data_IF_172975132712
#
_entry.id   IF_172975132712
#
_cell.length_a   1.000
_cell.length_b   1.000
_cell.length_c   1.000
_cell.angle_alpha   90.00
_cell.angle_beta   90.00
_cell.angle_gamma   90.00
#
_symmetry.space_group_name_H-M   'P 1'
#
loop_
_entity.id
_entity.type
_entity.pdbx_description
1 polymer ?
#
# COMPACT_ATOMS: atom_id res chain seq x y z
N UNK A 1 12.21 24.07 -6.18
CA UNK A 1 12.37 23.59 -7.35
C UNK A 1 13.45 23.66 -8.67
N UNK A 2 14.58 24.61 -8.78
CA UNK A 2 15.69 25.08 -9.67
C UNK A 2 16.16 23.89 -9.12
N UNK A 3 17.16 23.95 -8.11
CA UNK A 3 17.84 23.02 -7.37
C UNK A 3 17.66 21.33 -7.34
N UNK A 4 16.16 21.18 -7.25
CA UNK A 4 16.22 19.67 -7.82
C UNK A 4 16.20 19.63 -8.89
N UNK A 5 15.54 20.47 -10.25
CA UNK A 5 16.16 20.18 -11.66
C UNK A 5 17.73 19.96 -11.88
N UNK A 6 18.53 21.06 -11.63
CA UNK A 6 19.78 20.97 -11.51
C UNK A 6 20.36 19.63 -10.95
N UNK A 7 19.53 18.98 -9.93
CA UNK A 7 20.57 17.87 -9.41
C UNK A 7 20.10 16.46 -10.37
N UNK A 8 19.01 16.58 -11.03
CA UNK A 8 18.16 15.40 -11.48
C UNK A 8 18.91 15.42 -13.07
N UNK A 9 19.26 16.33 -13.98
CA UNK A 9 20.06 16.69 -14.85
C UNK A 9 21.31 16.68 -14.73
N UNK A 10 22.13 16.57 -13.92
CA UNK A 10 23.39 15.96 -13.03
C UNK A 10 23.22 14.37 -12.50
N UNK A 11 21.89 13.78 -12.55
CA UNK A 11 22.00 12.41 -11.58
C UNK A 11 22.52 11.43 -12.60
N UNK A 12 23.12 10.93 -11.70
CA UNK A 12 23.26 9.27 -12.34
C UNK A 12 22.81 7.83 -11.58
N UNK A 13 22.95 6.58 -12.32
CA UNK A 13 22.38 5.47 -11.51
C UNK A 13 23.41 4.90 -11.04
N UNK A 14 23.19 3.98 -9.73
CA UNK A 14 24.41 2.94 -9.58
C UNK A 14 23.80 1.59 -8.46
N UNK A 15 24.20 0.52 -8.85
CA UNK A 15 23.53 -0.71 -8.46
C UNK A 15 24.78 -0.12 -6.52
N UNK A 16 23.69 -0.69 -5.58
CA UNK A 16 24.33 -0.85 -4.32
C UNK A 16 23.28 -1.62 -3.77
N UNK A 17 24.30 -2.30 -2.58
CA UNK A 17 23.92 -3.11 -1.71
C UNK A 17 22.90 -2.53 -0.49
N UNK A 18 21.77 -2.95 0.15
CA UNK A 18 21.00 -1.82 1.13
C UNK A 18 19.99 -3.14 1.57
N UNK A 19 19.77 -2.78 2.64
CA UNK A 19 18.68 -3.75 3.47
C UNK A 19 17.53 -2.31 3.92
N UNK A 20 16.81 -2.69 2.97
CA UNK A 20 15.12 -1.39 2.78
C UNK A 20 14.24 -1.97 3.64
N UNK A 21 14.44 -0.58 4.61
CA UNK A 21 13.11 -1.06 5.60
C UNK A 21 11.54 0.10 5.31
N UNK A 22 10.62 -0.96 5.01
CA UNK A 22 9.31 0.06 5.18
C UNK A 22 8.50 -0.11 6.25
N UNK A 23 8.30 1.61 6.99
CA UNK A 23 7.45 1.90 7.86
C UNK A 23 6.30 2.41 7.70
N UNK A 24 5.10 1.53 8.53
CA UNK A 24 3.86 2.34 8.25
C UNK A 24 3.14 2.08 9.55
N UNK A 25 1.94 3.60 9.78
CA UNK A 25 1.87 3.18 10.95
C UNK A 25 -0.16 2.63 10.86
N UNK A 26 0.10 1.49 11.68
CA UNK A 26 -1.10 0.78 11.53
C UNK A 26 -2.91 1.71 12.13
N UNK A 27 -3.17 1.56 11.41
CA UNK A 27 -4.62 2.20 11.77
C UNK A 27 -5.09 3.74 11.79
N UNK A 28 -3.78 4.09 10.48
CA UNK A 28 -3.83 5.79 10.64
C UNK A 28 -4.60 5.86 9.11
N UNK A 29 -5.09 5.10 8.43
CA UNK A 29 -5.93 6.43 7.43
C UNK A 29 -7.92 6.31 7.95
N UNK A 30 -7.87 5.43 9.76
CA UNK A 30 -9.47 5.30 10.55
C UNK A 30 -9.04 6.78 10.81
N UNK A 31 -7.18 7.06 11.44
CA UNK A 31 -7.33 8.34 12.56
C UNK A 31 -7.81 9.80 11.38
N UNK A 32 -7.04 9.73 9.92
CA UNK A 32 -6.84 10.76 9.38
C UNK A 32 -8.70 10.81 9.16
N UNK A 33 -9.31 10.08 9.04
CA UNK A 33 -10.74 10.31 8.62
C UNK A 33 -11.58 10.84 9.97
N UNK A 34 -11.04 10.61 11.18
CA UNK A 34 -11.37 11.34 12.37
C UNK A 34 -10.99 12.83 12.53
N UNK A 35 -9.16 13.01 12.42
CA UNK A 35 -8.44 14.14 13.04
C UNK A 35 -8.26 15.21 11.99
N UNK A 36 -8.69 16.42 12.11
CA UNK A 36 -7.80 17.39 11.40
C UNK A 36 -7.00 17.77 10.70
N UNK A 37 -6.41 18.43 9.25
CA UNK A 37 -5.36 18.42 9.01
C UNK A 37 -4.23 18.86 9.76
N UNK A 38 -4.51 19.29 10.37
CA UNK A 38 -3.10 20.22 11.34
C UNK A 38 -2.54 19.31 12.29
N UNK A 39 -3.68 18.93 13.21
CA UNK A 39 -3.49 17.18 14.15
C UNK A 39 -2.73 16.33 13.34
N UNK A 40 -3.14 15.61 12.28
CA UNK A 40 -2.65 14.79 11.32
C UNK A 40 -0.95 15.52 11.03
N UNK A 41 -0.65 16.53 10.48
CA UNK A 41 0.48 17.40 9.79
C UNK A 41 1.28 17.36 11.12
N UNK A 42 1.09 17.62 12.09
CA UNK A 42 1.63 17.72 13.44
C UNK A 42 2.36 16.18 14.09
N UNK A 43 1.76 15.28 14.06
CA UNK A 43 1.78 13.68 14.62
C UNK A 43 2.87 13.40 13.14
N UNK A 44 2.73 13.14 12.14
CA UNK A 44 3.48 12.74 11.15
C UNK A 44 4.50 13.32 11.26
N UNK A 45 4.83 14.72 11.23
CA UNK A 45 5.91 15.82 12.16
C UNK A 45 6.71 15.00 13.25
N UNK A 46 6.22 14.41 14.19
CA UNK A 46 6.45 14.62 15.11
C UNK A 46 7.23 12.60 15.36
N UNK A 47 6.25 11.86 14.40
CA UNK A 47 6.58 10.78 14.23
C UNK A 47 7.61 10.68 13.15
N UNK A 48 7.65 11.56 12.11
CA UNK A 48 9.19 10.78 11.53
C UNK A 48 10.07 11.49 12.46
N UNK A 49 10.33 12.92 12.81
CA UNK A 49 11.41 13.39 13.77
C UNK A 49 11.91 12.38 14.32
N UNK A 50 11.00 11.54 14.82
CA UNK A 50 11.59 10.61 16.11
C UNK A 50 11.85 9.18 16.07
N UNK A 51 11.35 9.05 14.64
CA UNK A 51 11.96 7.82 13.67
C UNK A 51 13.17 8.20 13.71
N UNK A 52 13.38 9.63 12.59
CA UNK A 52 15.00 9.16 12.27
C UNK A 52 15.89 9.87 13.02
N UNK A 53 15.24 10.47 14.30
CA UNK A 53 16.21 11.25 15.42
C UNK A 53 16.66 10.16 16.15
N UNK A 54 15.82 9.24 16.67
CA UNK A 54 16.23 8.33 17.43
C UNK A 54 16.18 6.81 17.31
N UNK A 55 15.56 6.26 16.76
CA UNK A 55 15.56 4.95 16.19
C UNK A 55 16.56 4.90 15.01
N UNK A 56 16.86 5.14 13.83
CA UNK A 56 17.40 5.56 12.41
C UNK A 56 17.95 6.38 12.03
N UNK A 57 19.05 6.38 12.66
CA UNK A 57 20.12 7.48 12.91
C UNK A 57 21.22 7.10 11.58
N UNK A 58 21.36 6.27 11.94
CA UNK A 58 22.38 5.46 10.58
C UNK A 58 21.91 5.37 9.30
N UNK A 59 20.80 5.70 8.76
CA UNK A 59 20.02 5.71 8.00
C UNK A 59 20.59 6.49 6.62
N UNK A 60 21.14 5.84 5.41
CA UNK A 60 21.87 6.68 4.26
C UNK A 60 20.98 7.92 3.57
N UNK A 61 19.10 7.21 3.53
CA UNK A 61 18.66 7.71 2.96
C UNK A 61 17.18 7.42 4.11
N UNK A 62 16.53 8.29 3.81
CA UNK A 62 14.91 8.36 4.35
C UNK A 62 14.07 9.02 3.58
N UNK A 63 12.53 8.22 2.73
CA UNK A 63 11.62 8.96 2.27
C UNK A 63 10.57 9.38 2.71
N UNK A 64 9.31 10.00 3.09
CA UNK A 64 7.95 9.84 3.40
C UNK A 64 7.20 8.85 2.30
N UNK A 65 6.38 8.38 2.93
CA UNK A 65 5.41 7.40 2.23
C UNK A 65 4.05 7.42 2.57
N UNK A 66 3.48 8.97 2.33
CA UNK A 66 1.99 9.00 3.02
C UNK A 66 2.42 8.66 4.70
N UNK A 67 1.92 8.26 5.43
CA UNK A 67 2.12 8.08 6.96
C UNK A 67 3.22 7.17 7.19
N UNK A 68 3.64 6.27 6.59
CA UNK A 68 4.69 5.62 6.43
C UNK A 68 6.27 6.67 6.33
N UNK A 69 7.24 5.31 5.91
CA UNK A 69 8.38 5.99 5.96
C UNK A 69 9.68 5.09 5.13
N UNK A 70 10.03 4.76 4.32
CA UNK A 70 10.99 4.37 3.18
C UNK A 70 12.12 4.71 4.17
N UNK A 71 13.15 3.66 4.86
CA UNK A 71 14.85 4.12 5.21
C UNK A 71 15.52 3.21 4.15
N UNK A 72 16.79 3.71 4.11
CA UNK A 72 17.43 2.96 3.31
C UNK A 72 18.83 2.82 4.16
N UNK A 73 19.36 1.69 4.44
CA UNK A 73 20.80 0.88 4.90
C UNK A 73 21.75 0.53 3.96
N UNK A 74 23.01 0.99 3.52
CA UNK A 74 23.86 0.56 2.99
C UNK A 74 24.93 -0.52 3.42
N UNK A 75 25.06 -1.12 3.02
CA UNK A 75 26.25 -2.31 3.44
C UNK A 75 27.25 -3.00 2.69
N UNK A 76 28.41 -3.35 2.91
CA UNK A 76 29.14 -4.14 2.32
C UNK A 76 29.46 -5.48 2.99
N UNK A 77 29.64 -6.84 2.07
CA UNK A 77 29.75 -7.89 3.10
C UNK A 77 30.46 -7.75 4.33
N UNK A 78 31.47 -7.26 4.95
CA UNK A 78 31.69 -7.53 6.02
C UNK A 78 31.22 -6.75 7.14
N UNK A 79 30.37 -5.39 6.87
CA UNK A 79 29.22 -5.27 7.22
C UNK A 79 27.63 -5.59 7.37
N UNK A 80 27.31 -6.50 6.61
CA UNK A 80 25.86 -6.70 6.63
C UNK A 80 25.54 -7.36 8.28
N UNK A 81 26.49 -8.17 8.95
CA UNK A 81 25.61 -8.61 10.06
C UNK A 81 25.46 -7.30 11.32
N UNK A 82 26.41 -6.56 11.03
CA UNK A 82 26.11 -5.39 12.34
C UNK A 82 25.09 -4.12 11.86
N UNK A 83 24.72 -4.25 10.10
CA UNK A 83 23.49 -3.35 9.99
C UNK A 83 22.28 -3.74 9.88
N UNK A 84 22.72 -5.50 9.96
CA UNK A 84 21.21 -6.23 9.54
C UNK A 84 21.25 -5.95 11.62
N UNK A 85 22.04 -6.31 12.79
CA UNK A 85 21.69 -5.92 14.27
C UNK A 85 21.07 -4.75 14.25
N UNK A 86 21.68 -3.69 14.16
CA UNK A 86 21.15 -2.50 13.63
C UNK A 86 19.66 -2.35 13.41
N UNK A 87 19.75 -2.32 12.31
CA UNK A 87 18.61 -2.04 11.45
C UNK A 87 17.16 -3.17 12.70
N UNK A 88 17.64 -4.46 13.02
CA UNK A 88 16.45 -5.20 13.43
C UNK A 88 16.23 -4.16 15.05
N UNK A 89 17.31 -4.21 15.58
CA UNK A 89 17.28 -3.90 16.93
C UNK A 89 16.19 -2.64 17.18
N UNK A 90 16.71 -1.39 16.45
CA UNK A 90 15.62 -0.64 15.68
C UNK A 90 14.34 -0.73 15.90
N UNK A 91 14.26 -1.71 14.90
CA UNK A 91 12.89 -1.87 14.77
C UNK A 91 12.04 -2.40 15.87
N UNK A 92 12.43 -3.36 16.44
CA UNK A 92 12.27 -3.56 17.44
C UNK A 92 12.05 -2.74 18.52
N UNK A 93 12.61 -1.77 19.01
CA UNK A 93 12.79 -0.70 19.32
C UNK A 93 11.89 0.26 19.39
N UNK A 94 11.32 0.69 18.28
CA UNK A 94 10.33 1.50 17.99
C UNK A 94 8.83 0.89 18.26
N UNK A 95 8.95 -0.40 17.84
CA UNK A 95 7.79 -1.13 18.10
C UNK A 95 7.56 -1.33 19.48
N UNK A 96 8.02 -1.33 20.17
CA UNK A 96 8.08 -1.44 21.65
C UNK A 96 7.66 0.14 22.35
N UNK A 97 8.32 0.88 21.49
CA UNK A 97 8.07 2.57 22.72
C UNK A 97 7.09 3.11 21.76
N UNK A 98 6.57 2.76 20.66
CA UNK A 98 5.45 3.78 20.07
C UNK A 98 4.29 3.97 21.02
N UNK A 99 3.69 2.94 21.24
CA UNK A 99 2.18 3.48 22.26
C UNK A 99 2.84 3.96 23.02
N UNK A 100 3.87 4.62 23.41
CA UNK A 100 3.96 5.42 24.96
C UNK A 100 5.15 6.54 23.65
N UNK A 101 5.42 6.77 22.72
CA UNK A 101 6.08 7.87 21.93
C UNK A 101 6.34 8.88 22.13
N UNK A 102 4.36 9.56 22.30
CA UNK A 102 3.87 10.71 22.10
C UNK A 102 3.40 11.38 23.13
N UNK A 103 3.68 10.64 24.38
CA UNK A 103 2.40 10.63 25.63
C UNK A 103 2.97 12.10 26.37
N UNK A 104 4.52 12.16 26.55
CA UNK A 104 5.35 13.63 26.94
C UNK A 104 4.97 14.95 25.45
N UNK A 105 4.28 14.69 24.68
CA UNK A 105 4.65 15.94 23.86
C UNK A 105 3.34 16.87 23.90
N UNK A 106 3.51 17.60 24.26
CA UNK A 106 2.21 18.91 24.50
C UNK A 106 1.79 19.02 23.07
N UNK A 107 2.40 18.83 22.17
CA UNK A 107 1.93 19.42 20.59
C UNK A 107 1.12 17.95 19.90
N UNK A 108 1.06 16.62 20.55
CA UNK A 108 0.13 15.70 20.34
C UNK A 108 -0.92 15.23 21.59
N UNK A 109 -1.63 16.34 21.88
CA UNK A 109 -2.98 15.52 22.82
C UNK A 109 -4.26 15.36 22.42
N UNK A 110 -3.82 14.50 21.24
CA UNK A 110 -4.89 13.63 21.18
C UNK A 110 -4.88 12.04 21.13
N UNK A 111 -5.31 11.26 20.82
CA UNK A 111 -5.67 9.50 20.82
C UNK A 111 -4.84 9.37 19.57
N UNK A 112 -3.89 8.51 19.60
CA UNK A 112 -2.76 8.26 18.18
C UNK A 112 -3.07 6.75 18.06
N UNK A 113 -2.50 6.40 16.96
CA UNK A 113 -2.64 4.94 16.95
C UNK A 113 -1.56 4.49 17.51
N UNK A 114 -1.93 3.22 17.89
CA UNK A 114 -0.67 2.78 18.92
C UNK A 114 0.14 1.30 18.12
N UNK A 115 0.60 0.78 16.77
CA UNK A 115 0.97 0.30 16.21
C UNK A 115 1.77 0.45 14.85
N UNK A 116 2.42 -0.23 14.83
CA UNK A 116 3.70 -0.05 13.76
C UNK A 116 3.75 -1.51 12.70
N UNK A 117 3.66 -1.53 11.54
CA UNK A 117 4.15 -2.51 11.06
C UNK A 117 5.67 -2.42 9.81
N UNK A 118 6.49 -3.08 9.39
CA UNK A 118 7.97 -2.94 9.11
C UNK A 118 7.89 -3.91 7.95
N UNK A 119 7.95 -3.83 6.96
CA UNK A 119 8.56 -4.94 6.24
C UNK A 119 9.97 -4.31 5.49
N UNK A 120 11.33 -5.45 6.07
CA UNK A 120 12.29 -5.94 5.22
C UNK A 120 12.99 -6.26 4.73
N UNK A 121 13.85 -6.07 3.48
CA UNK A 121 14.31 -6.68 2.59
C UNK A 121 15.84 -6.26 1.98
N UNK A 122 16.48 -7.06 1.83
CA UNK A 122 17.80 -6.87 1.98
C UNK A 122 18.12 -7.48 0.35
N UNK A 123 19.07 -6.81 -0.44
CA UNK A 123 19.66 -7.23 -2.00
C UNK A 123 20.08 -6.01 -2.23
N UNK A 124 19.98 -6.08 -3.92
CA UNK A 124 20.76 -4.86 -4.69
C UNK A 124 19.39 -4.00 -5.22
N UNK A 125 19.56 -2.54 -5.07
CA UNK A 125 19.00 -1.74 -5.42
C UNK A 125 19.57 -0.59 -6.22
N UNK A 126 18.87 0.32 -7.32
CA UNK A 126 19.19 1.42 -8.21
C UNK A 126 19.21 2.71 -7.56
N UNK A 127 20.72 3.12 -6.72
CA UNK A 127 20.81 4.57 -6.14
C UNK A 127 20.59 5.64 -7.21
N UNK A 128 19.73 6.76 -7.01
CA UNK A 128 19.88 7.70 -8.26
C UNK A 128 20.53 9.03 -7.49
N UNK A 129 21.42 9.33 -8.06
CA UNK A 129 22.50 9.93 -7.08
C UNK A 129 23.40 11.32 -8.03
N UNK A 130 23.49 12.52 -7.41
CA UNK A 130 24.38 13.78 -7.84
C UNK A 130 25.28 14.51 -7.10
N UNK A 131 26.44 14.30 -7.90
CA UNK A 131 27.72 14.18 -6.91
C UNK A 131 27.66 13.57 -5.35
N UNK A 132 27.78 14.31 -4.38
CA UNK A 132 27.63 13.47 -2.69
C UNK A 132 26.10 12.93 -2.10
N UNK A 133 25.02 13.60 -2.80
CA UNK A 133 23.81 13.67 -2.59
C UNK A 133 22.62 12.45 -3.51
N UNK A 134 22.44 11.61 -2.45
CA UNK A 134 21.32 10.74 -2.97
C UNK A 134 19.70 11.56 -3.22
N UNK A 135 19.26 10.93 -4.40
CA UNK A 135 18.13 11.90 -5.19
C UNK A 135 16.97 10.51 -4.76
N UNK A 136 17.09 9.67 -5.06
CA UNK A 136 16.24 8.20 -4.82
C UNK A 136 17.00 7.27 -5.14
N UNK A 137 16.02 6.11 -4.77
CA UNK A 137 16.21 4.71 -4.69
C UNK A 137 15.08 3.86 -5.17
N UNK A 138 15.04 3.07 -6.54
CA UNK A 138 14.50 2.25 -7.21
C UNK A 138 14.53 0.90 -7.50
N UNK A 139 14.26 0.01 -7.97
CA UNK A 139 13.91 -1.20 -7.35
C UNK A 139 13.21 -2.55 -7.13
N UNK A 140 13.46 -3.14 -7.76
CA UNK A 140 11.87 -4.42 -7.59
C UNK A 140 12.57 -4.61 -5.33
N UNK A 141 13.44 -4.48 -5.09
CA UNK A 141 13.72 -4.81 -4.00
C UNK A 141 12.76 -3.50 -2.61
N UNK A 142 12.68 -2.39 -2.96
CA UNK A 142 11.86 -1.41 -2.38
C UNK A 142 10.39 -2.17 -2.39
N UNK A 143 9.79 -2.40 -3.30
CA UNK A 143 8.61 -2.84 -3.70
C UNK A 143 8.28 -3.89 -2.88
N UNK A 144 8.95 -5.38 -3.02
CA UNK A 144 9.15 -5.92 -2.40
C UNK A 144 9.16 -5.39 -0.43
N UNK A 145 10.11 -4.90 0.18
CA UNK A 145 9.89 -4.34 1.38
C UNK A 145 8.57 -3.79 1.64
N UNK A 146 8.14 -2.73 0.59
CA UNK A 146 6.54 -2.22 0.34
C UNK A 146 5.28 -3.38 0.78
N UNK A 147 5.58 -4.64 0.04
CA UNK A 147 4.74 -5.59 -0.02
C UNK A 147 4.89 -6.40 1.33
N UNK A 148 6.07 -6.61 1.94
CA UNK A 148 6.11 -7.55 3.03
C UNK A 148 5.55 -6.20 4.44
N UNK A 149 5.75 -5.04 4.72
CA UNK A 149 4.91 -4.40 5.14
C UNK A 149 3.51 -4.48 5.23
N UNK A 150 2.94 -4.13 3.81
CA UNK A 150 1.48 -4.49 3.91
C UNK A 150 0.75 -5.99 4.75
N UNK A 151 1.98 -6.99 5.13
CA UNK A 151 1.22 -7.82 5.56
C UNK A 151 1.68 -8.05 7.13
N UNK A 152 2.52 -6.74 7.84
CA UNK A 152 3.31 -6.55 8.87
C UNK A 152 1.76 -6.02 9.73
N UNK A 153 0.82 -6.83 9.73
CA UNK A 153 -0.15 -6.59 10.67
C UNK A 153 -0.36 -7.11 11.78
N UNK A 154 -0.87 -7.10 12.85
CA UNK A 154 -1.75 -5.39 12.94
C UNK A 154 -0.47 -5.03 13.54
N UNK A 155 0.51 -5.61 13.98
CA UNK A 155 2.17 -4.77 14.78
C UNK A 155 3.30 -5.89 13.94
N UNK A 156 3.98 -5.60 14.34
CA UNK A 156 5.21 -6.37 13.96
C UNK A 156 6.48 -6.42 12.68
N UNK A 157 7.46 -7.04 12.60
CA UNK A 157 8.50 -6.95 11.43
C UNK A 157 7.87 -8.13 10.40
N UNK A 158 8.04 -8.05 9.18
CA UNK A 158 8.42 -9.02 8.27
C UNK A 158 9.60 -9.09 7.71
N UNK A 159 10.29 -10.12 7.20
CA UNK A 159 11.57 -9.98 6.52
C UNK A 159 11.06 -10.94 6.05
N UNK A 160 12.14 -10.76 4.55
CA UNK A 160 12.41 -11.21 2.98
C UNK A 160 12.90 -12.84 3.57
N UNK A 161 12.73 -13.56 3.14
CA UNK A 161 13.27 -15.03 3.35
C UNK A 161 14.71 -15.20 2.23
N UNK A 162 15.05 -14.03 1.81
CA UNK A 162 16.42 -14.08 1.18
C UNK A 162 17.09 -13.05 2.62
N UNK A 163 16.55 -12.67 3.36
CA UNK A 163 17.43 -12.30 4.53
C UNK A 163 18.44 -13.57 5.18
N UNK A 164 17.32 -14.72 5.15
CA UNK A 164 18.16 -15.70 5.77
C UNK A 164 18.31 -15.71 7.10
N UNK A 165 18.06 -17.33 7.69
CA UNK A 165 18.38 -16.82 9.06
C UNK A 165 19.71 -16.62 9.38
N UNK A 166 20.74 -17.37 8.77
CA UNK A 166 22.36 -16.57 9.42
C UNK A 166 22.64 -15.30 9.58
N UNK A 167 21.56 -14.30 8.44
CA UNK A 167 21.98 -12.72 8.80
C UNK A 167 20.93 -12.10 10.05
N UNK A 168 19.92 -13.28 10.34
CA UNK A 168 19.07 -12.76 11.65
C UNK A 168 19.89 -12.92 12.46
N UNK A 169 20.62 -11.70 13.42
CA UNK A 169 20.94 -11.34 14.68
C UNK A 169 21.13 -12.56 15.35
N UNK A 170 21.66 -13.87 16.06
CA UNK A 170 21.28 -14.74 16.78
C UNK A 170 20.13 -14.27 17.78
N UNK A 171 20.54 -13.11 19.04
CA UNK A 171 19.13 -12.93 19.97
C UNK A 171 17.82 -12.35 19.54
N UNK A 172 17.93 -12.16 18.38
CA UNK A 172 16.23 -12.08 17.56
C UNK A 172 15.99 -13.50 16.82
N UNK A 173 16.69 -14.31 16.81
CA UNK A 173 16.32 -15.71 15.87
C UNK A 173 14.96 -16.02 16.57
N UNK A 174 15.41 -16.18 17.70
CA UNK A 174 13.50 -16.79 18.42
C UNK A 174 12.14 -15.99 18.45
N UNK A 175 12.53 -14.64 18.13
CA UNK A 175 11.70 -13.81 18.19
C UNK A 175 10.83 -13.99 16.90
N UNK A 176 11.63 -14.78 15.73
CA UNK A 176 11.20 -14.59 14.54
C UNK A 176 10.42 -16.18 13.93
N UNK A 177 9.07 -16.34 13.33
CA UNK A 177 8.46 -18.18 12.52
C UNK A 177 9.01 -17.68 11.23
N UNK A 178 9.25 -18.48 10.52
CA UNK A 178 9.15 -18.81 9.06
C UNK A 178 7.90 -19.27 8.81
N UNK A 179 7.28 -18.30 7.57
CA UNK A 179 6.28 -18.57 7.24
C UNK A 179 6.47 -18.51 5.45
N UNK A 180 5.14 -19.18 4.72
CA UNK A 180 5.06 -19.13 3.52
C UNK A 180 4.14 -18.29 2.85
N UNK A 181 4.15 -17.26 2.52
CA UNK A 181 3.28 -16.06 1.83
C UNK A 181 3.44 -15.24 0.13
N UNK A 182 2.49 -15.42 -0.39
CA UNK A 182 1.84 -14.68 -1.89
C UNK A 182 1.56 -13.58 -1.48
N UNK A 183 2.21 -12.65 -2.32
CA UNK A 183 2.80 -11.22 -2.19
C UNK A 183 2.73 -10.73 -3.61
N UNK A 184 1.75 -9.72 -3.93
CA UNK A 184 0.95 -9.04 -5.27
C UNK A 184 2.25 -8.75 -5.74
N UNK A 185 2.08 -8.87 -7.16
CA UNK A 185 2.72 -7.93 -8.61
C UNK A 185 4.42 -8.93 -8.06
N UNK A 186 4.88 -10.16 -6.95
CA UNK A 186 6.13 -10.44 -6.65
C UNK A 186 5.97 -12.11 -6.81
N UNK A 187 5.16 -12.65 -6.30
CA UNK A 187 5.08 -14.03 -5.57
C UNK A 187 3.24 -14.15 -5.70
N UNK A 188 2.30 -13.76 -6.78
CA UNK A 188 1.37 -14.57 -6.96
C UNK A 188 1.15 -16.10 -6.63
N UNK A 189 1.75 -16.57 -7.95
CA UNK A 189 1.83 -18.33 -8.17
C UNK A 189 2.12 -19.06 -6.91
N UNK A 190 3.61 -18.77 -6.87
CA UNK A 190 4.49 -19.22 -6.29
C UNK A 190 4.73 -19.07 -4.45
N UNK A 191 4.31 -19.75 -3.63
CA UNK A 191 4.35 -18.51 -2.11
C UNK A 191 6.26 -18.42 -2.03
N UNK A 192 6.50 -17.63 -1.31
CA UNK A 192 7.92 -16.64 -0.89
C UNK A 192 8.09 -16.80 0.56
N UNK A 193 9.24 -17.44 0.64
CA UNK A 193 9.47 -17.33 2.42
C UNK A 193 9.43 -15.88 3.28
N UNK A 194 8.80 -15.74 3.98
CA UNK A 194 9.45 -14.82 5.29
C UNK A 194 9.27 -14.90 5.96
N UNK A 195 10.20 -14.00 7.14
CA UNK A 195 10.25 -14.40 8.78
C UNK A 195 9.36 -13.02 9.64
N UNK A 196 8.50 -13.44 10.51
CA UNK A 196 7.39 -12.97 11.19
C UNK A 196 7.70 -12.66 12.36
N UNK A 197 7.89 -11.71 12.94
CA UNK A 197 8.10 -11.71 14.26
C UNK A 197 6.70 -11.82 14.85
N UNK A 198 7.19 -12.18 16.76
CA UNK A 198 5.57 -12.46 17.31
C UNK A 198 4.87 -11.32 17.45
N UNK A 199 3.55 -11.70 17.26
CA UNK A 199 2.18 -10.46 16.39
C UNK A 199 2.03 -10.25 15.68
N UNK A 200 2.79 -10.53 14.76
CA UNK A 200 2.29 -10.26 13.33
C UNK A 200 1.05 -11.60 12.73
N UNK A 201 0.31 -11.20 12.59
CA UNK A 201 -0.96 -12.02 11.80
C UNK A 201 -1.27 -12.25 10.74
N UNK A 202 -0.84 -12.63 9.67
CA UNK A 202 -0.67 -12.67 7.86
C UNK A 202 -2.30 -12.56 8.05
N UNK A 203 -3.00 -11.41 7.27
CA UNK A 203 -4.08 -11.48 6.44
C UNK A 203 -4.49 -12.39 5.36
N UNK A 204 -5.41 -13.24 5.36
CA UNK A 204 -6.13 -14.76 4.13
C UNK A 204 -5.40 -14.54 2.59
N UNK A 205 -5.25 -13.27 2.27
CA UNK A 205 -4.73 -13.31 1.16
C UNK A 205 -3.26 -13.47 0.85
N UNK A 206 -3.03 -13.02 1.91
CA UNK A 206 -1.46 -13.39 2.15
C UNK A 206 -1.09 -14.81 1.92
N UNK A 207 -1.94 -15.80 2.62
CA UNK A 207 -1.92 -17.69 2.49
C UNK A 207 -1.93 -18.33 1.57
N UNK A 208 -2.83 -17.54 0.69
CA UNK A 208 -3.38 -18.56 -1.13
C UNK A 208 -3.02 -17.57 -2.15
N UNK A 209 -2.90 -18.36 -2.78
CA UNK A 209 -2.37 -18.21 -4.25
C UNK A 209 -3.06 -16.79 -4.90
N UNK A 210 -2.61 -15.93 -4.99
CA UNK A 210 -3.55 -14.31 -5.84
C UNK A 210 -3.24 -14.89 -7.10
N UNK A 211 -2.68 -15.69 -7.84
CA UNK A 211 -2.95 -15.71 -8.95
C UNK A 211 -3.98 -16.33 -9.46
N UNK A 212 -4.84 -17.09 -8.48
CA UNK A 212 -5.92 -18.13 -8.59
C UNK A 212 -7.16 -16.96 -8.96
N UNK A 213 -6.70 -15.85 -8.16
CA UNK A 213 -7.94 -14.74 -8.54
C UNK A 213 -8.10 -14.00 -10.33
N UNK A 214 -9.16 -14.29 -10.59
CA UNK A 214 -8.76 -14.40 -12.16
C UNK A 214 -9.79 -12.71 -12.03
N UNK A 215 -9.52 -11.75 -12.62
CA UNK A 215 -10.42 -10.15 -11.48
C UNK A 215 -10.98 -10.35 -13.04
N UNK A 216 -12.57 -10.23 -12.49
CA UNK A 216 -13.58 -9.81 -13.57
C UNK A 216 -14.04 -7.97 -13.62
N UNK A 217 -14.37 -7.47 -14.80
CA UNK A 217 -14.52 -6.43 -15.01
C UNK A 217 -15.72 -6.17 -15.54
N UNK A 218 -17.24 -5.74 -14.58
CA UNK A 218 -18.16 -5.17 -15.06
C UNK A 218 -18.15 -3.55 -15.26
N UNK A 219 -18.51 -3.37 -16.54
CA UNK A 219 -18.68 -1.66 -16.68
C UNK A 219 -20.31 -1.01 -17.74
N UNK A 220 -20.60 0.03 -17.16
CA UNK A 220 -21.67 0.40 -17.91
C UNK A 220 -21.28 1.82 -18.35
N UNK A 221 -21.87 2.09 -19.24
CA UNK A 221 -21.39 3.27 -20.10
C UNK A 221 -22.64 4.23 -20.09
N UNK A 222 -22.56 5.35 -19.94
CA UNK A 222 -24.12 6.00 -20.01
C UNK A 222 -23.87 7.20 -20.86
N UNK A 223 -24.64 8.37 -21.46
CA UNK A 223 -24.42 9.61 -22.16
C UNK A 223 -24.60 10.28 -20.97
N UNK A 224 -23.59 11.59 -20.96
CA UNK A 224 -24.24 12.67 -19.44
C UNK A 224 -25.61 12.85 -19.58
N UNK A 225 -26.19 13.12 -20.50
CA UNK A 225 -27.88 13.24 -20.42
C UNK A 225 -28.90 11.83 -20.07
N UNK A 226 -28.21 10.58 -20.10
CA UNK A 226 -29.17 9.78 -19.65
C UNK A 226 -28.64 9.38 -18.03
N UNK A 227 -27.01 9.93 -17.38
CA UNK A 227 -26.54 9.82 -16.03
C UNK A 227 -27.53 11.01 -15.49
N UNK A 228 -27.52 12.02 -15.93
CA UNK A 228 -28.43 13.45 -15.37
C UNK A 228 -29.96 12.76 -15.04
N UNK A 229 -30.46 12.01 -16.15
CA UNK A 229 -31.41 11.52 -15.80
C UNK A 229 -31.79 10.23 -14.68
N UNK A 230 -31.00 9.68 -14.18
CA UNK A 230 -31.06 8.66 -13.08
C UNK A 230 -30.86 9.58 -11.41
N UNK A 231 -31.77 9.37 -10.88
CA UNK A 231 -32.64 10.03 -9.38
C UNK A 231 -31.99 8.45 -8.64
N UNK A 232 -31.09 9.51 -7.25
CA UNK A 232 -30.46 8.10 -6.81
C UNK A 232 -29.83 7.22 -7.21
N UNK A 233 -29.86 6.10 -6.62
CA UNK A 233 -28.53 4.97 -7.21
C UNK A 233 -29.45 3.95 -8.33
N UNK A 234 -28.37 3.70 -9.30
CA UNK A 234 -28.12 2.82 -10.24
C UNK A 234 -27.63 1.43 -9.96
N UNK A 235 -29.06 0.05 -10.31
CA UNK A 235 -28.32 -1.33 -9.86
C UNK A 235 -27.58 -1.69 -11.18
N UNK A 236 -25.88 -2.05 -10.91
CA UNK A 236 -25.26 -2.70 -11.96
C UNK A 236 -25.48 -4.12 -11.60
N UNK A 237 -25.75 -4.83 -12.54
CA UNK A 237 -26.14 -6.58 -12.35
C UNK A 237 -24.52 -7.04 -12.48
N UNK A 238 -23.70 -7.37 -11.76
CA UNK A 238 -22.36 -8.15 -11.88
C UNK A 238 -22.45 -9.87 -12.62
N UNK A 239 -21.65 -10.21 -13.66
CA UNK A 239 -21.94 -11.34 -14.12
C UNK A 239 -21.26 -12.76 -12.97
N UNK A 240 -20.39 -12.42 -11.98
CA UNK A 240 -20.04 -13.22 -10.97
C UNK A 240 -20.25 -12.36 -9.67
N UNK A 241 -20.43 -13.20 -8.71
CA UNK A 241 -20.70 -13.23 -7.76
C UNK A 241 -19.17 -13.20 -6.66
N UNK A 242 -19.15 -11.39 -5.91
CA UNK A 242 -17.39 -11.43 -5.65
C UNK A 242 -17.00 -12.14 -4.25
N UNK A 243 -16.19 -12.81 -4.37
CA UNK A 243 -15.12 -13.29 -3.15
C UNK A 243 -15.08 -12.54 -2.06
N UNK A 244 -14.52 -10.77 -2.43
CA UNK A 244 -14.31 -10.28 -1.04
C UNK A 244 -14.90 -8.97 -1.63
N UNK A 245 -15.45 -7.96 -1.05
CA UNK A 245 -15.59 -6.80 -1.35
C UNK A 245 -14.24 -5.37 -0.50
N UNK A 246 -13.54 -6.45 0.08
CA UNK A 246 -12.21 -6.03 0.42
C UNK A 246 -11.30 -5.42 -0.91
N UNK A 247 -11.80 -6.21 -1.72
CA UNK A 247 -10.22 -6.30 -2.91
C UNK A 247 -11.07 -5.69 -4.25
N UNK A 248 -12.78 -5.05 -4.17
CA UNK A 248 -13.33 -4.61 -4.86
C UNK A 248 -12.96 -3.19 -5.31
N UNK A 249 -13.04 -2.56 -6.22
CA UNK A 249 -13.22 -0.95 -6.78
C UNK A 249 -14.01 -0.78 -7.63
N UNK A 250 -14.92 0.02 -7.36
CA UNK A 250 -15.85 0.74 -8.04
C UNK A 250 -14.72 1.93 -8.93
N UNK A 251 -15.00 2.79 -9.84
CA UNK A 251 -14.23 3.62 -10.52
C UNK A 251 -15.12 4.39 -11.68
N UNK A 252 -15.33 5.49 -11.63
CA UNK A 252 -16.24 6.29 -12.07
C UNK A 252 -15.13 6.87 -13.56
N UNK A 253 -15.00 6.84 -14.77
CA UNK A 253 -14.09 7.03 -15.99
C UNK A 253 -15.08 8.21 -16.63
N UNK A 254 -14.53 9.35 -16.84
CA UNK A 254 -15.13 9.97 -17.78
C UNK A 254 -13.75 10.94 -18.25
N UNK A 255 -14.19 11.46 -19.82
CA UNK A 255 -12.90 11.86 -20.73
C UNK A 255 -12.47 13.35 -20.12
N UNK A 256 -11.05 13.72 -20.62
CA UNK A 256 -10.40 15.11 -20.20
C UNK A 256 -11.10 16.09 -21.03
N UNK A 257 -11.63 17.26 -20.48
CA UNK A 257 -11.64 18.15 -21.42
C UNK A 257 -10.59 18.93 -21.94
N UNK A 258 -9.68 19.04 -21.49
CA UNK A 258 -8.19 19.82 -21.47
C UNK A 258 -7.49 19.01 -22.57
N UNK A 259 -7.66 17.55 -22.44
CA UNK A 259 -6.50 16.75 -23.76
C UNK A 259 -7.24 15.47 -24.03
N UNK A 260 -7.70 15.67 -25.34
CA UNK A 260 -8.61 15.04 -26.41
C UNK A 260 -7.55 13.60 -26.13
N UNK A 261 -8.74 12.47 -26.11
CA UNK A 261 -8.42 11.07 -26.21
C UNK A 261 -7.85 10.20 -24.80
N UNK A 262 -7.74 11.22 -23.80
CA UNK A 262 -7.76 11.23 -22.13
C UNK A 262 -8.43 10.67 -21.73
N UNK A 263 -8.73 10.21 -20.73
CA UNK A 263 -9.75 10.40 -19.44
C UNK A 263 -9.23 9.88 -18.24
N UNK A 264 -10.00 10.78 -16.95
CA UNK A 264 -10.16 10.96 -15.59
C UNK A 264 -10.53 9.51 -14.84
N UNK A 265 -9.61 9.22 -13.74
CA UNK A 265 -10.21 7.91 -13.05
C UNK A 265 -10.69 8.64 -12.03
N UNK A 266 -11.63 8.17 -11.12
CA UNK A 266 -12.00 8.85 -10.09
C UNK A 266 -12.11 7.44 -9.73
N UNK A 267 -11.81 6.76 -8.61
CA UNK A 267 -12.16 6.08 -7.75
C UNK A 267 -13.88 6.63 -6.95
N UNK A 268 -14.19 5.18 -6.80
CA UNK A 268 -15.91 5.87 -6.11
C UNK A 268 -16.25 4.54 -5.26
N UNK A 269 -16.58 5.48 -3.73
CA UNK A 269 -17.01 4.22 -2.60
C UNK A 269 -18.30 4.74 -2.32
N UNK A 270 -18.91 5.18 -3.06
CA UNK A 270 -20.58 5.16 -2.74
C UNK A 270 -21.30 4.25 -3.42
N UNK A 271 -20.70 2.91 -2.98
CA UNK A 271 -21.27 1.60 -3.30
C UNK A 271 -22.19 0.66 -2.36
N UNK A 272 -23.28 -0.03 -2.62
CA UNK A 272 -23.63 -1.48 -1.68
C UNK A 272 -23.66 -2.56 -2.43
N UNK A 273 -22.89 -3.81 -2.18
CA UNK A 273 -23.07 -4.64 -2.99
C UNK A 273 -24.21 -5.64 -2.08
N UNK A 274 -24.86 -6.70 -2.80
CA UNK A 274 -25.91 -7.69 -2.07
C UNK A 274 -26.02 -8.61 -3.55
N UNK A 275 -26.89 -9.25 -2.77
CA UNK A 275 -27.31 -10.71 -3.48
C UNK A 275 -28.68 -10.86 -3.69
N UNK A 276 -29.78 -11.27 -4.69
CA UNK A 276 -30.64 -11.61 -4.57
C UNK A 276 -30.72 -12.69 -5.68
N UNK A 277 -32.68 -13.10 -5.86
CA UNK A 277 -33.06 -14.64 -6.65
C UNK A 277 -32.00 -14.58 -8.17
N UNK A 278 -31.54 -13.17 -8.26
CA UNK A 278 -31.09 -12.86 -9.99
C UNK A 278 -29.58 -12.53 -10.10
N UNK A 279 -29.02 -12.64 -8.87
CA UNK A 279 -27.85 -12.68 -8.86
C UNK A 279 -27.34 -11.65 -7.89
N UNK A 280 -25.71 -11.58 -8.15
CA UNK A 280 -24.51 -10.29 -7.67
C UNK A 280 -25.33 -8.98 -8.03
N UNK A 281 -25.31 -7.94 -6.91
CA UNK A 281 -25.39 -6.76 -8.12
C UNK A 281 -25.04 -5.77 -7.19
N UNK A 282 -24.58 -4.48 -7.78
CA UNK A 282 -23.80 -3.58 -7.17
C UNK A 282 -25.64 -2.21 -7.10
N UNK A 283 -25.69 -1.80 -5.99
CA UNK A 283 -26.89 -0.51 -6.07
C UNK A 283 -25.71 0.96 -5.50
N UNK A 284 -25.81 1.90 -6.90
CA UNK A 284 -24.26 2.57 -7.18
C UNK A 284 -25.22 4.12 -7.41
N UNK A 285 -24.63 4.74 -6.03
CA UNK A 285 -25.36 5.86 -5.71
C UNK A 285 -24.71 7.18 -6.75
N UNK A 286 -25.28 7.56 -7.44
CA UNK A 286 -25.07 8.47 -8.71
C UNK A 286 -25.03 10.02 -8.75
N UNK A 287 -24.89 10.45 -7.27
CA UNK A 287 -24.82 11.87 -7.17
C UNK A 287 -23.77 12.56 -6.88
N UNK A 288 -22.56 11.99 -6.75
CA UNK A 288 -21.11 12.39 -7.17
C UNK A 288 -20.86 12.37 -8.60
N UNK A 289 -21.08 11.67 -9.62
CA UNK A 289 -21.00 11.14 -10.63
C UNK A 289 -21.52 12.52 -11.69
N UNK A 290 -23.39 12.69 -10.90
CA UNK A 290 -23.96 13.59 -11.79
C UNK A 290 -23.97 14.96 -11.04
N UNK A 291 -23.06 15.44 -10.29
CA UNK A 291 -22.50 16.72 -9.70
C UNK A 291 -21.11 17.02 -10.11
N UNK A 292 -20.35 16.00 -10.64
CA UNK A 292 -19.13 16.43 -11.55
C UNK A 292 -19.25 16.53 -12.99
N UNK A 293 -20.36 15.44 -13.76
CA UNK A 293 -20.53 15.85 -14.98
C UNK A 293 -21.19 17.04 -15.81
N UNK A 294 -22.05 17.74 -14.19
CA UNK A 294 -22.86 19.11 -14.54
C UNK A 294 -21.75 20.00 -14.11
N UNK A 295 -21.02 19.73 -13.11
CA UNK A 295 -19.74 20.97 -13.21
C UNK A 295 -18.74 21.53 -14.15
N UNK A 296 -18.10 20.40 -14.52
CA UNK A 296 -17.07 20.09 -15.70
C UNK A 296 -17.89 20.49 -17.11
N UNK A 297 -18.93 21.24 -17.27
CA UNK A 297 -19.66 20.98 -18.40
C UNK A 297 -19.84 20.34 -19.46
N UNK A 298 -19.63 18.87 -19.45
CA UNK A 298 -19.84 18.02 -20.53
C UNK A 298 -21.22 18.33 -21.23
N UNK A 299 -21.04 17.61 -22.65
CA UNK A 299 -21.63 17.60 -23.79
C UNK A 299 -23.05 16.58 -23.75
N UNK A 300 -24.32 16.57 -23.65
CA UNK A 300 -25.08 15.79 -23.36
C UNK A 300 -24.86 14.27 -23.81
N UNK A 301 -24.50 14.55 -25.29
CA UNK A 301 -24.20 13.14 -25.90
C UNK A 301 -22.60 12.30 -25.62
N UNK A 302 -21.78 13.22 -24.34
CA UNK A 302 -20.53 12.31 -24.39
C UNK A 302 -20.54 10.83 -23.69
N UNK A 303 -19.78 10.48 -23.64
CA UNK A 303 -19.47 9.14 -22.64
C UNK A 303 -18.65 8.82 -21.79
N UNK A 304 -19.52 8.79 -20.58
CA UNK A 304 -18.65 8.09 -19.26
C UNK A 304 -19.02 6.57 -18.65
N UNK A 305 -18.53 6.11 -17.95
CA UNK A 305 -18.69 4.78 -17.65
C UNK A 305 -18.68 4.66 -16.25
N UNK A 306 -19.37 3.85 -15.66
CA UNK A 306 -18.82 2.99 -14.45
C UNK A 306 -18.25 1.39 -14.47
N UNK A 307 -16.98 1.33 -13.87
CA UNK A 307 -16.08 -0.07 -13.96
C UNK A 307 -16.20 -0.33 -12.42
N UNK A 308 -16.30 -1.87 -12.52
CA UNK A 308 -16.44 -2.25 -11.15
C UNK A 308 -15.43 -3.38 -11.52
N UNK A 309 -14.28 -3.73 -10.63
CA UNK A 309 -13.39 -4.61 -11.03
C UNK A 309 -13.44 -5.14 -9.56
N UNK A 310 -13.38 -6.14 -9.67
CA UNK A 310 -13.89 -7.80 -8.24
C UNK A 310 -12.89 -8.50 -8.36
N UNK A 311 -12.56 -9.58 -7.64
CA UNK A 311 -12.61 -11.15 -7.37
C UNK A 311 -13.53 -12.06 -7.67
N UNK A 312 -13.85 -12.68 -8.66
CA UNK A 312 -15.65 -13.35 -8.98
C UNK A 312 -14.84 -14.71 -7.86
N UNK A 313 -16.02 -15.34 -7.16
CA UNK A 313 -16.11 -16.41 -6.85
C UNK A 313 -15.98 -17.63 -8.07
N UNK A 314 -14.72 -18.44 -8.13
CA UNK A 314 -14.06 -19.52 -8.53
C UNK A 314 -16.02 -20.03 -8.78
N UNK A 315 -16.88 -20.84 -9.68
CA UNK A 315 -17.65 -21.60 -10.33
C UNK A 315 -17.26 -23.30 -10.10
N UNK A 316 -17.29 -23.82 -8.52
CA UNK A 316 -17.11 -24.90 -8.55
C UNK A 316 -16.76 -25.77 -9.92
N UNK A 317 -15.29 -25.95 -10.34
CA UNK A 317 -15.77 -27.01 -11.53
C UNK A 317 -16.42 -28.15 -11.22
N UNK A 318 -17.96 -28.36 -12.15
CA UNK A 318 -18.33 -29.73 -11.81
C UNK A 318 -17.08 -30.42 -12.09
N UNK A 319 -17.02 -31.51 -11.10
CA UNK A 319 -16.52 -33.12 -11.28
C UNK A 319 -16.89 -33.11 -12.29
N UNK A 320 -16.27 -33.40 -13.70
CA UNK A 320 -17.12 -34.77 -14.71
C UNK A 320 -16.58 -36.02 -13.95
N UNK A 321 -18.10 -35.96 -13.87
CA UNK A 321 -18.16 -37.64 -13.37
C UNK A 321 -17.31 -38.18 -14.64
N UNK A 322 -16.26 -38.95 -13.72
CA UNK A 322 -15.25 -40.70 -14.02
C UNK A 322 -16.73 -41.81 -14.03
#
# INVERSE_FOLDING_TARGET
MKNFIKRLEAAQGRSEFVIAVMCDIRGFSKFSSVHESPDLAMFIKRFYLKLLRVYFRDAVFAKPTGDGLLIIYRYSENLLDEVSRTVISQCFKALKDFPTMFKDDPMVNFKTPSSLGFGIARGTTCCLYSKRHIIDYSGQLLNLAARLNDIARPRGIVLDGAYSTAVIPREFRSRFFQRHVYLRSIAEETAREVFCSKGVVLPPYATTPLANYSWSIDEREFRVSELKKLKGSYLMSLKDEAISMEKAKLQFIYPDTALPGYSFIQTYLAFKYYKDANGAHLDVDTSLARALVSGKGFSPGQRVRFEFQYVPKRKKKKRVGV
#
